data_IF_604333669526
#
_entry.id   IF_604333669526
#
_cell.length_a   1.000
_cell.length_b   1.000
_cell.length_c   1.000
_cell.angle_alpha   90.00
_cell.angle_beta   90.00
_cell.angle_gamma   90.00
#
_symmetry.space_group_name_H-M   'P 1'
#
loop_
_entity.id
_entity.type
_entity.pdbx_description
1 polymer ?
#
# COMPACT_ATOMS: atom_id res chain seq x y z
N UNK A 1 -4.41 -6.60 -15.36
CA UNK A 1 -4.17 -5.88 -13.90
C UNK A 1 -4.92 -7.31 -13.32
N UNK A 2 -4.71 -7.49 -11.87
CA UNK A 2 -5.01 -8.86 -11.36
C UNK A 2 -5.48 -8.64 -9.89
N UNK A 3 -7.02 -8.47 -9.53
CA UNK A 3 -7.74 -7.94 -8.56
C UNK A 3 -6.78 -6.62 -7.99
N UNK A 4 -7.79 -5.40 -8.79
CA UNK A 4 -7.81 -4.07 -8.20
C UNK A 4 -8.57 -4.08 -7.34
N UNK A 5 -7.76 -3.63 -6.10
CA UNK A 5 -8.70 -3.53 -5.04
C UNK A 5 -9.07 -2.00 -4.77
N UNK A 6 -7.63 -0.83 -4.84
CA UNK A 6 -8.46 0.67 -5.16
C UNK A 6 -8.09 1.57 -6.17
N UNK A 7 -8.26 2.58 -6.40
CA UNK A 7 -8.01 3.47 -6.99
C UNK A 7 -8.37 4.88 -7.05
N UNK A 8 -7.33 6.26 -6.92
CA UNK A 8 -7.05 7.30 -6.58
C UNK A 8 -7.15 8.35 -8.25
N UNK A 9 -7.78 9.03 -8.72
CA UNK A 9 -7.53 9.78 -9.42
C UNK A 9 -6.71 11.39 -9.37
N UNK A 10 -6.22 11.43 -9.59
CA UNK A 10 -5.25 12.61 -9.28
C UNK A 10 -5.76 13.89 -10.62
N UNK A 11 -6.49 14.63 -10.76
CA UNK A 11 -7.07 15.27 -11.55
C UNK A 11 -6.00 16.11 -12.21
N UNK A 12 -5.37 17.15 -10.96
CA UNK A 12 -4.42 17.72 -11.43
C UNK A 12 -3.43 17.50 -12.16
N UNK A 13 -2.51 16.75 -11.52
CA UNK A 13 -1.72 16.00 -13.02
C UNK A 13 -1.69 14.62 -13.91
N UNK A 14 -3.23 14.61 -14.06
CA UNK A 14 -4.35 13.59 -15.28
C UNK A 14 -3.58 12.23 -14.95
N UNK A 15 -3.42 11.77 -14.04
CA UNK A 15 -2.68 10.30 -13.59
C UNK A 15 -4.22 9.74 -13.13
N UNK A 16 -4.11 8.23 -13.02
CA UNK A 16 -5.26 7.40 -12.12
C UNK A 16 -3.94 6.29 -11.63
N UNK A 17 -4.11 6.02 -10.47
CA UNK A 17 -2.79 5.35 -9.60
C UNK A 17 -4.26 4.02 -9.13
N UNK A 18 -3.80 2.86 -9.68
CA UNK A 18 -4.77 1.41 -9.35
C UNK A 18 -3.76 1.01 -8.56
N UNK A 19 -4.43 0.10 -6.85
CA UNK A 19 -3.62 -0.89 -6.46
C UNK A 19 -3.65 -2.25 -7.19
N UNK A 20 -2.96 -2.97 -7.41
CA UNK A 20 -3.14 -3.95 -8.20
C UNK A 20 -2.35 -5.07 -7.11
N UNK A 21 -3.44 -5.65 -6.62
CA UNK A 21 -3.08 -6.23 -5.20
C UNK A 21 -2.52 -7.84 -5.67
N UNK A 22 -2.72 -8.28 -7.02
CA UNK A 22 -2.74 -9.73 -7.08
C UNK A 22 -1.59 -9.99 -7.68
N UNK A 23 -0.38 -8.86 -8.09
CA UNK A 23 0.74 -8.62 -8.07
C UNK A 23 1.71 -7.72 -7.65
N UNK A 24 1.19 -7.66 -6.36
CA UNK A 24 2.08 -6.54 -5.38
C UNK A 24 2.70 -5.11 -6.46
N UNK A 25 1.62 -4.40 -7.32
CA UNK A 25 2.02 -3.32 -8.17
C UNK A 25 0.89 -2.07 -7.83
N UNK A 26 1.60 -1.02 -8.41
CA UNK A 26 0.93 0.05 -8.30
C UNK A 26 0.56 -0.01 -10.09
N UNK A 27 -0.44 0.70 -10.69
CA UNK A 27 -0.26 0.75 -12.20
C UNK A 27 -0.94 1.92 -12.16
N UNK A 28 -0.12 2.92 -13.17
CA UNK A 28 -0.72 4.64 -13.39
C UNK A 28 -1.25 4.44 -14.67
N UNK A 29 -2.33 5.08 -14.80
CA UNK A 29 -3.05 5.17 -16.16
C UNK A 29 -2.92 6.95 -16.72
N UNK A 30 -3.33 7.18 -17.55
CA UNK A 30 -3.42 8.64 -17.98
C UNK A 30 -5.34 9.25 -17.66
N UNK A 31 -5.82 10.03 -16.85
CA UNK A 31 -6.89 10.31 -16.68
C UNK A 31 -8.05 10.26 -18.09
N UNK A 32 -7.43 10.32 -19.23
CA UNK A 32 -7.85 10.31 -20.86
C UNK A 32 -7.68 9.04 -21.26
N UNK A 33 -7.01 7.74 -20.49
CA UNK A 33 -6.82 6.78 -20.99
C UNK A 33 -8.26 6.04 -21.26
N UNK A 34 -8.45 4.75 -22.38
CA UNK A 34 -9.60 4.41 -22.54
C UNK A 34 -9.50 3.37 -23.60
N UNK A 35 -10.14 2.30 -23.08
CA UNK A 35 -9.96 1.04 -23.50
C UNK A 35 -9.06 0.11 -23.03
N UNK A 36 -8.27 -0.97 -23.89
CA UNK A 36 -7.26 -1.62 -23.61
C UNK A 36 -6.00 -0.87 -23.88
N UNK A 37 -5.54 0.05 -22.80
CA UNK A 37 -4.66 0.55 -23.04
C UNK A 37 -3.35 0.32 -22.01
N UNK A 38 -2.23 -0.04 -21.93
CA UNK A 38 -1.09 0.07 -21.21
C UNK A 38 -0.95 0.62 -20.03
N UNK A 39 -0.41 0.66 -18.86
CA UNK A 39 -0.36 1.48 -17.73
C UNK A 39 0.99 2.23 -18.32
N UNK A 40 0.75 3.47 -18.30
CA UNK A 40 1.89 4.74 -18.47
C UNK A 40 3.30 4.40 -17.64
N UNK A 41 3.03 4.18 -16.07
CA UNK A 41 3.72 3.96 -15.45
C UNK A 41 3.44 2.34 -14.72
N UNK A 42 4.38 1.41 -14.14
CA UNK A 42 4.91 0.40 -12.86
C UNK A 42 5.33 0.70 -12.39
N UNK A 43 4.57 0.81 -10.93
CA UNK A 43 5.87 0.35 -9.68
C UNK A 43 5.48 -0.93 -9.13
N UNK A 44 6.66 -2.06 -9.42
CA UNK A 44 6.50 -3.09 -9.14
C UNK A 44 8.01 -3.92 -8.89
N UNK A 45 8.62 -4.10 -7.76
CA UNK A 45 9.59 -4.97 -7.53
C UNK A 45 9.97 -5.20 -6.08
N UNK A 46 11.26 -6.02 -5.91
CA UNK A 46 11.10 -6.65 -4.60
C UNK A 46 11.78 -5.24 -3.43
N UNK A 47 12.45 -4.28 -4.48
CA UNK A 47 12.94 -2.98 -3.55
C UNK A 47 11.80 -1.81 -3.03
N UNK A 48 10.23 -1.98 -3.93
CA UNK A 48 9.45 -0.91 -3.86
C UNK A 48 9.00 -1.91 -2.04
N UNK A 49 8.90 -2.80 -1.83
CA UNK A 49 8.07 -3.75 -0.17
C UNK A 49 6.97 -3.28 -0.31
N UNK A 50 5.71 -3.12 -1.70
CA UNK A 50 4.52 -3.69 -1.90
C UNK A 50 4.39 -5.03 -1.78
N UNK A 51 3.33 -5.22 -0.51
CA UNK A 51 2.94 -6.27 -0.62
C UNK A 51 1.45 -6.39 -0.39
N UNK A 52 0.44 -6.68 -1.24
CA UNK A 52 -1.02 -6.85 -1.59
C UNK A 52 -1.63 -5.31 -1.23
N UNK A 53 -1.21 -4.12 -2.18
CA UNK A 53 -1.82 -3.18 -1.53
C UNK A 53 -2.76 -3.04 -1.94
N UNK A 54 -3.73 -2.46 -0.53
CA UNK A 54 -5.23 -2.30 -1.02
C UNK A 54 -5.90 -0.89 -1.04
N UNK A 55 -4.75 0.28 -0.47
CA UNK A 55 -5.17 1.55 -0.20
C UNK A 55 -4.10 2.35 -0.63
N UNK A 56 -4.76 3.04 -1.42
CA UNK A 56 -4.10 4.91 -2.47
C UNK A 56 -4.34 5.83 -1.84
N UNK A 57 -3.33 7.08 -1.68
CA UNK A 57 -3.36 8.35 -1.44
C UNK A 57 -2.35 8.96 -2.12
N UNK A 58 -2.57 10.09 -2.60
CA UNK A 58 -1.55 11.20 -2.97
C UNK A 58 -2.22 12.19 -2.71
N UNK A 59 -0.37 12.83 -2.34
CA UNK A 59 -0.49 14.08 -1.60
C UNK A 59 0.55 15.02 -2.57
N UNK A 60 -0.73 16.02 -3.07
CA UNK A 60 0.02 16.89 -4.62
C UNK A 60 0.71 18.10 -3.60
N UNK A 61 0.76 18.25 -2.37
CA UNK A 61 0.97 19.53 -2.09
C UNK A 61 2.75 19.09 -1.59
N UNK A 62 3.51 17.53 -1.17
CA UNK A 62 4.62 17.17 -1.22
C UNK A 62 5.05 16.35 -2.28
N UNK A 63 4.16 15.77 -3.42
CA UNK A 63 4.90 14.85 -4.48
C UNK A 63 4.86 13.61 -4.02
N UNK A 64 3.48 12.97 -3.09
CA UNK A 64 3.82 11.57 -2.30
C UNK A 64 2.38 10.86 -3.07
N UNK A 65 3.17 10.15 -3.10
CA UNK A 65 2.42 8.38 -2.84
C UNK A 65 2.75 7.66 -1.73
N UNK A 66 0.98 7.78 -1.51
CA UNK A 66 1.25 6.36 0.22
C UNK A 66 0.51 5.23 -0.54
N UNK A 67 1.02 4.25 -0.21
CA UNK A 67 0.60 3.31 -0.34
C UNK A 67 -0.07 2.31 0.92
N UNK A 68 -1.03 1.59 1.02
CA UNK A 68 -1.52 0.85 2.24
C UNK A 68 -1.37 -0.59 1.96
N UNK A 69 -0.38 -1.28 2.60
CA UNK A 69 -0.24 -2.78 2.26
C UNK A 69 -0.35 -3.72 3.31
N UNK A 70 -1.65 -4.13 3.04
CA UNK A 70 -2.20 -5.24 3.64
C UNK A 70 -1.38 -6.38 4.05
N UNK A 71 -0.47 -7.48 3.20
CA UNK A 71 -0.21 -8.59 3.82
C UNK A 71 1.65 -7.99 4.17
N UNK A 72 1.96 -6.74 4.50
CA UNK A 72 3.10 -6.60 5.51
C UNK A 72 2.89 -5.64 6.19
N UNK A 73 1.58 -5.67 6.62
CA UNK A 73 1.12 -4.66 7.52
C UNK A 73 1.81 -3.44 7.78
N UNK A 74 2.00 -2.67 6.50
CA UNK A 74 3.23 -1.05 6.13
C UNK A 74 2.12 -0.29 5.69
N UNK A 75 2.31 0.87 5.97
CA UNK A 75 2.05 1.85 4.32
C UNK A 75 3.64 2.34 4.22
N UNK A 76 3.38 2.22 2.50
CA UNK A 76 4.45 2.77 2.31
C UNK A 76 4.69 4.11 1.13
N UNK A 77 6.01 4.92 1.47
CA UNK A 77 5.39 6.40 0.65
C UNK A 77 6.71 6.30 0.06
N UNK A 78 6.14 6.82 -1.78
CA UNK A 78 7.23 7.30 -2.67
C UNK A 78 6.78 8.48 -2.90
N UNK A 79 7.60 8.96 -3.89
CA UNK A 79 7.63 10.02 -4.88
C UNK A 79 6.32 9.83 -5.98
N UNK A 80 5.39 10.85 -5.99
CA UNK A 80 4.20 10.67 -6.68
C UNK A 80 4.63 10.10 -8.29
N UNK A 81 5.68 9.94 -8.78
CA UNK A 81 5.95 10.05 -9.99
C UNK A 81 7.19 8.60 -9.73
N UNK A 82 6.99 8.02 -8.94
CA UNK A 82 7.97 6.59 -8.81
C UNK A 82 7.38 5.57 -9.58
N UNK A 83 8.49 4.57 -10.10
CA UNK A 83 8.37 3.86 -11.44
C UNK A 83 9.39 2.33 -11.17
N UNK A 84 8.88 1.28 -11.91
CA UNK A 84 10.14 0.56 -11.59
C UNK A 84 9.83 -0.15 -10.76
N UNK A 85 11.33 -0.56 -10.04
CA UNK A 85 11.80 -1.83 -8.49
C UNK A 85 12.50 0.06 -8.17
N UNK A 86 11.67 0.74 -7.25
CA UNK A 86 11.97 1.73 -6.56
C UNK A 86 11.61 1.70 -5.06
N UNK A 87 13.00 2.16 -4.43
CA UNK A 87 12.40 1.86 -3.25
C UNK A 87 11.41 3.07 -2.70
N UNK A 88 11.00 2.44 -1.36
CA UNK A 88 10.09 3.51 -0.57
C UNK A 88 10.50 4.74 -0.14
N UNK A 89 10.49 6.50 -0.36
CA UNK A 89 10.92 7.05 1.01
C UNK A 89 10.98 7.00 2.17
N UNK A 90 9.91 6.71 2.53
CA UNK A 90 9.57 5.98 4.05
C UNK A 90 8.68 5.15 3.96
N UNK A 91 8.79 4.19 5.16
CA UNK A 91 7.52 3.24 5.37
C UNK A 91 7.11 3.68 6.90
N UNK A 92 5.71 3.44 6.80
CA UNK A 92 4.91 3.34 8.20
C UNK A 92 4.34 2.19 8.77
N UNK A 93 5.40 1.78 10.00
CA UNK A 93 4.71 0.15 10.35
C UNK A 93 4.36 0.27 12.20
N UNK A 94 3.87 -0.45 12.12
CA UNK A 94 4.04 -0.83 13.83
C UNK A 94 5.23 -2.06 14.37
N UNK A 95 5.95 -2.00 14.05
CA UNK A 95 7.22 -3.11 14.39
C UNK A 95 8.18 -2.80 13.51
N UNK A 96 9.43 -3.73 13.88
CA UNK A 96 10.54 -3.24 13.50
C UNK A 96 10.56 -3.93 11.71
N UNK A 97 11.86 -3.60 10.73
CA UNK A 97 11.64 -4.33 9.36
C UNK A 97 12.09 -5.71 9.40
N UNK A 98 11.51 -6.71 9.28
CA UNK A 98 11.83 -7.93 8.98
C UNK A 98 11.18 -8.25 9.97
N UNK A 99 10.55 -8.30 10.85
CA UNK A 99 9.89 -8.77 12.37
C UNK A 99 8.31 -9.04 11.68
N UNK A 100 7.37 -9.94 11.72
CA UNK A 100 6.20 -9.93 11.44
C UNK A 100 5.75 -9.05 12.37
N UNK A 101 4.99 -8.03 12.20
CA UNK A 101 4.28 -7.10 13.26
C UNK A 101 3.07 -7.98 13.38
N UNK A 102 2.49 -8.10 14.94
CA UNK A 102 1.99 -8.41 15.77
C UNK A 102 0.32 -9.11 14.92
N UNK A 103 0.24 -8.52 13.65
CA UNK A 103 -1.05 -8.91 12.81
C UNK A 103 -2.19 -8.50 13.20
N UNK A 104 -2.48 -7.98 14.72
CA UNK A 104 -3.29 -6.75 15.66
C UNK A 104 -3.70 -6.36 14.44
N UNK A 105 -4.60 -6.21 13.21
CA UNK A 105 -5.07 -5.44 12.88
C UNK A 105 -6.23 -4.93 13.05
N UNK A 106 -7.60 -5.50 13.74
CA UNK A 106 -8.53 -5.40 14.01
C UNK A 106 -9.00 -6.12 15.29
N UNK A 107 -8.36 -6.05 16.60
CA UNK A 107 -8.75 -6.24 17.80
C UNK A 107 -10.01 -5.75 17.82
N UNK A 108 -11.14 -6.69 17.70
CA UNK A 108 -12.52 -5.77 18.58
C UNK A 108 -12.56 -6.04 19.75
N UNK A 109 -11.85 -6.89 21.06
CA UNK A 109 -12.08 -6.67 22.28
C UNK A 109 -10.69 -7.07 22.79
N UNK A 110 -9.93 -6.69 23.53
CA UNK A 110 -9.05 -7.02 24.54
C UNK A 110 -9.49 -7.61 26.19
N UNK A 111 -8.92 -8.68 26.55
CA UNK A 111 -9.27 -9.03 28.25
C UNK A 111 -7.55 -9.36 28.79
N UNK A 112 -7.41 -8.91 29.52
CA UNK A 112 -6.10 -9.35 30.15
C UNK A 112 -6.13 -10.52 31.43
N UNK A 113 -5.38 -11.85 31.08
CA UNK A 113 -5.83 -12.56 31.73
C UNK A 113 -4.87 -12.59 33.27
N UNK A 114 -5.21 -12.52 34.66
CA UNK A 114 -4.52 -12.44 35.45
C UNK A 114 -3.76 -13.56 36.22
N UNK A 115 -3.82 -14.87 35.57
CA UNK A 115 -3.06 -15.88 35.89
C UNK A 115 -2.21 -15.89 35.42
N UNK A 116 -1.82 -15.71 34.03
CA UNK A 116 -1.14 -15.62 33.10
C UNK A 116 -0.37 -14.47 32.88
N UNK A 117 -0.54 -13.79 33.51
CA UNK A 117 0.04 -12.19 32.95
C UNK A 117 0.30 -11.70 32.01
N UNK A 118 -1.04 -11.78 31.10
CA UNK A 118 -0.61 -11.80 29.65
C UNK A 118 -2.18 -11.07 29.12
N UNK A 119 -1.88 -10.02 27.94
CA UNK A 119 -3.17 -9.79 26.97
C UNK A 119 -3.62 -10.22 25.99
N UNK A 120 -4.75 -10.66 25.74
CA UNK A 120 -5.30 -11.97 24.87
C UNK A 120 -6.10 -11.13 24.03
N UNK A 121 -5.79 -11.67 22.63
CA UNK A 121 -6.83 -10.69 21.70
C UNK A 121 -7.30 -11.81 20.42
N UNK A 122 -8.99 -12.12 20.47
CA UNK A 122 -9.26 -12.68 19.48
C UNK A 122 -8.46 -12.43 18.02
N UNK A 123 -8.16 -13.37 17.15
CA UNK A 123 -8.11 -13.36 15.63
C UNK A 123 -9.72 -13.43 14.93
#
# INVERSE_FOLDING_TARGET
>A
MNWPAHLYVDQEHGDVFVANDGENSILVYPVTGSGNIAPARVLKGAKTQLKNPTGIFVDTVHDELVVANMGNHSATVYRRTAQGDTPPVRTIRTGPLGKTALQIGNPGSVAYDTKRDAIITPN
#
